data_IF_979196934658
#
_entry.id   IF_979196934658
#
_cell.length_a   1.000
_cell.length_b   1.000
_cell.length_c   1.000
_cell.angle_alpha   90.00
_cell.angle_beta   90.00
_cell.angle_gamma   90.00
#
_symmetry.space_group_name_H-M   'P 1'
#
loop_
_entity.id
_entity.type
_entity.pdbx_description
1 polymer ?
#
# COMPACT_ATOMS: atom_id res chain seq x y z
N UNK A 1 13.19 31.80 16.49
CA UNK A 1 12.84 31.99 15.30
C UNK A 1 11.70 30.55 15.13
N UNK A 2 10.53 30.69 15.69
CA UNK A 2 9.53 29.20 15.21
C UNK A 2 9.45 29.34 13.87
N UNK A 3 9.36 27.98 13.08
CA UNK A 3 9.02 28.13 11.83
C UNK A 3 8.21 27.50 12.22
N UNK A 4 6.85 28.74 11.82
CA UNK A 4 5.27 28.66 11.89
C UNK A 4 5.39 28.69 9.92
N UNK A 5 5.54 27.21 9.40
CA UNK A 5 4.73 26.41 7.89
C UNK A 5 3.79 25.70 8.26
N UNK A 6 3.25 25.54 7.28
CA UNK A 6 1.87 25.02 7.17
C UNK A 6 2.27 23.38 8.20
N UNK A 7 3.20 22.54 7.90
CA UNK A 7 3.73 21.32 8.41
C UNK A 7 4.05 21.43 9.78
N UNK A 8 4.23 22.74 10.25
CA UNK A 8 4.30 22.99 11.94
C UNK A 8 3.94 21.89 12.98
N UNK A 9 4.85 20.98 13.58
CA UNK A 9 4.41 20.50 14.31
C UNK A 9 4.00 19.29 13.89
N UNK A 10 4.13 18.42 12.47
CA UNK A 10 4.15 17.46 11.83
C UNK A 10 5.56 16.28 11.43
N UNK A 11 5.45 15.12 12.07
CA UNK A 11 6.37 14.46 12.30
C UNK A 11 5.97 13.49 10.72
N UNK A 12 7.40 13.45 10.12
CA UNK A 12 6.95 12.87 8.66
C UNK A 12 7.79 12.01 8.10
N UNK A 13 7.70 10.73 7.72
CA UNK A 13 8.90 9.65 7.66
C UNK A 13 9.08 9.80 5.69
N UNK A 14 10.44 9.80 5.80
CA UNK A 14 10.71 9.51 4.33
C UNK A 14 10.95 8.41 3.68
N UNK A 15 11.08 7.56 2.98
CA UNK A 15 11.08 6.44 3.01
C UNK A 15 12.71 6.44 1.46
N UNK A 16 12.36 7.18 1.10
CA UNK A 16 13.33 7.40 -0.42
C UNK A 16 14.55 7.67 -0.22
N UNK A 17 15.53 7.21 -1.03
CA UNK A 17 17.11 7.44 -1.10
C UNK A 17 17.54 8.11 -2.23
N UNK A 18 16.75 8.03 -3.35
CA UNK A 18 17.25 8.99 -4.53
C UNK A 18 16.80 10.16 -4.26
N UNK A 19 17.64 11.24 -4.40
CA UNK A 19 17.00 12.68 -4.23
C UNK A 19 16.09 12.85 -2.73
N UNK A 20 16.44 12.04 -1.41
CA UNK A 20 16.05 12.28 -0.26
C UNK A 20 15.97 13.26 0.13
N UNK A 21 17.55 14.01 0.11
CA UNK A 21 18.01 15.39 0.20
C UNK A 21 16.92 16.55 -0.33
N UNK A 22 16.08 16.60 -1.40
CA UNK A 22 15.36 17.44 -2.06
C UNK A 22 14.21 17.31 -1.34
N UNK A 23 13.81 16.25 -1.06
CA UNK A 23 12.41 15.62 -0.51
C UNK A 23 12.29 16.41 1.19
N UNK A 24 13.58 16.11 2.05
CA UNK A 24 13.58 16.45 2.97
C UNK A 24 13.66 17.92 3.44
N UNK A 25 14.53 18.68 2.58
CA UNK A 25 14.28 20.04 2.44
C UNK A 25 13.71 20.56 2.65
N UNK A 26 12.65 20.33 1.06
CA UNK A 26 10.99 20.79 0.64
C UNK A 26 10.07 20.77 1.87
N UNK A 27 10.04 19.53 2.78
CA UNK A 27 9.18 19.49 4.17
C UNK A 27 9.73 20.11 5.18
N UNK A 28 11.29 20.04 5.40
CA UNK A 28 11.71 20.74 6.92
C UNK A 28 11.69 22.32 6.60
N UNK A 29 11.79 23.39 5.15
CA UNK A 29 11.27 24.37 4.82
C UNK A 29 10.02 24.88 4.93
N UNK A 30 8.61 24.11 5.21
CA UNK A 30 7.69 23.88 5.74
C UNK A 30 7.16 23.90 7.22
N UNK A 31 8.19 23.43 8.18
CA UNK A 31 8.05 23.38 8.92
C UNK A 31 7.95 22.08 9.99
N UNK A 32 8.44 20.52 8.89
CA UNK A 32 7.82 19.59 9.31
C UNK A 32 8.94 18.66 10.03
N UNK A 33 8.84 18.27 11.09
CA UNK A 33 10.21 17.20 11.23
C UNK A 33 10.17 16.13 10.50
N UNK A 34 11.56 15.95 10.01
CA UNK A 34 11.37 14.68 8.83
C UNK A 34 12.25 13.73 10.25
N UNK A 35 11.92 12.39 10.02
CA UNK A 35 12.27 10.86 9.76
C UNK A 35 12.76 10.26 8.62
N UNK A 36 13.74 10.31 8.65
CA UNK A 36 14.53 9.74 6.98
C UNK A 36 14.86 8.22 7.63
N UNK A 37 14.63 7.54 6.55
CA UNK A 37 14.83 5.92 6.28
C UNK A 37 15.14 5.33 5.07
N UNK A 38 15.93 5.25 4.44
CA UNK A 38 16.08 4.84 2.99
C UNK A 38 15.37 3.45 2.83
N UNK A 39 14.35 3.13 2.56
CA UNK A 39 13.92 1.38 2.47
C UNK A 39 14.97 0.85 1.62
N UNK A 40 14.98 1.23 0.76
CA UNK A 40 16.01 0.82 -0.51
C UNK A 40 17.01 1.46 -0.55
N UNK A 41 18.27 0.80 -1.47
CA UNK A 41 19.60 1.08 -1.96
C UNK A 41 19.27 2.40 -2.75
N UNK A 42 20.64 3.26 -2.91
CA UNK A 42 20.63 4.38 -3.81
C UNK A 42 20.21 4.09 -5.29
N UNK A 43 21.16 2.80 -5.62
CA UNK A 43 21.01 2.11 -6.93
C UNK A 43 20.19 0.79 -6.68
N UNK A 44 18.98 0.37 -6.37
CA UNK A 44 18.32 -0.46 -5.83
C UNK A 44 18.58 -1.64 -6.95
N UNK A 45 18.80 -1.26 -8.41
CA UNK A 45 18.61 -2.33 -9.69
C UNK A 45 20.66 -2.76 -9.95
N UNK A 46 21.16 -3.49 -9.07
CA UNK A 46 22.27 -4.00 -9.56
C UNK A 46 21.60 -5.99 -9.63
N UNK A 47 22.37 -6.94 -10.93
CA UNK A 47 22.34 -7.76 -11.01
C UNK A 47 22.84 -8.50 -10.29
N UNK A 48 22.28 -9.32 -9.81
CA UNK A 48 22.85 -10.06 -8.63
C UNK A 48 22.90 -11.44 -9.28
N UNK A 49 24.02 -11.52 -9.92
CA UNK A 49 25.06 -12.20 -11.26
C UNK A 49 25.07 -13.68 -10.79
N UNK A 50 25.38 -14.07 -9.51
CA UNK A 50 24.63 -15.57 -9.27
C UNK A 50 23.80 -15.76 -8.78
N UNK A 51 22.80 -15.36 -8.54
CA UNK A 51 21.49 -15.52 -8.32
C UNK A 51 20.95 -15.70 -9.94
N UNK A 52 21.13 -14.57 -10.42
CA UNK A 52 20.47 -14.78 -11.43
C UNK A 52 20.89 -16.01 -12.93
N UNK A 53 22.53 -15.95 -12.36
CA UNK A 53 23.20 -17.69 -13.08
C UNK A 53 22.17 -18.62 -12.55
N UNK A 54 22.24 -18.83 -11.81
CA UNK A 54 20.95 -19.86 -10.66
C UNK A 54 19.77 -20.24 -11.16
N UNK A 55 18.81 -19.12 -11.32
CA UNK A 55 17.82 -19.40 -11.94
C UNK A 55 18.09 -19.41 -12.93
N UNK A 56 19.03 -19.25 -14.08
CA UNK A 56 19.04 -19.57 -15.68
C UNK A 56 19.54 -21.18 -15.35
N UNK A 57 20.25 -21.79 -14.80
CA UNK A 57 20.38 -23.33 -14.90
C UNK A 57 19.74 -23.63 -14.37
N UNK A 58 18.76 -23.28 -13.48
CA UNK A 58 17.33 -23.70 -13.18
C UNK A 58 16.32 -24.14 -14.00
N UNK A 59 16.20 -23.03 -14.55
CA UNK A 59 15.13 -22.86 -16.18
C UNK A 59 15.64 -23.94 -16.97
N UNK A 60 16.77 -24.16 -17.33
CA UNK A 60 17.59 -25.21 -18.36
C UNK A 60 17.50 -26.95 -17.47
N UNK A 61 16.95 -26.80 -16.51
CA UNK A 61 16.46 -27.98 -16.05
C UNK A 61 16.37 -29.21 -16.45
N UNK A 62 14.67 -28.81 -16.74
CA UNK A 62 13.83 -29.07 -17.43
C UNK A 62 12.76 -28.06 -18.52
N UNK A 63 12.10 -28.97 -19.71
CA UNK A 63 11.17 -28.08 -20.55
C UNK A 63 10.40 -27.02 -19.58
N UNK A 64 10.50 -26.00 -20.47
CA UNK A 64 9.15 -25.22 -19.45
C UNK A 64 8.22 -24.86 -20.48
N UNK A 65 6.79 -25.09 -19.78
CA UNK A 65 5.40 -25.26 -20.44
C UNK A 65 5.23 -23.55 -21.22
N UNK A 66 5.25 -22.40 -20.13
CA UNK A 66 5.22 -21.61 -20.06
C UNK A 66 6.10 -19.88 -19.67
N UNK A 67 6.37 -19.21 -20.30
CA UNK A 67 7.20 -18.40 -20.28
C UNK A 67 6.27 -17.12 -20.11
N UNK A 68 6.45 -16.04 -19.12
CA UNK A 68 5.77 -15.00 -19.12
C UNK A 68 7.17 -14.18 -19.05
N UNK A 69 6.69 -12.92 -20.00
CA UNK A 69 8.32 -11.78 -20.09
C UNK A 69 7.48 -10.55 -19.36
N UNK A 70 8.24 -10.01 -19.02
CA UNK A 70 7.15 -9.11 -17.79
C UNK A 70 8.29 -7.53 -18.00
N UNK A 71 9.12 -7.71 -18.56
CA UNK A 71 9.84 -6.18 -19.23
C UNK A 71 11.11 -6.15 -20.20
N UNK A 72 11.46 -5.57 -21.19
CA UNK A 72 12.29 -5.56 -21.99
C UNK A 72 13.24 -5.14 -21.93
N UNK A 73 13.56 -4.27 -20.82
CA UNK A 73 14.95 -4.27 -20.15
C UNK A 73 15.58 -5.46 -19.63
N UNK A 74 14.57 -6.19 -18.62
CA UNK A 74 15.06 -7.01 -17.53
C UNK A 74 15.57 -8.64 -18.69
N UNK A 75 14.34 -8.54 -19.70
CA UNK A 75 14.88 -9.87 -20.45
C UNK A 75 16.19 -9.11 -21.55
N UNK A 76 16.89 -7.95 -21.50
CA UNK A 76 17.82 -7.70 -22.09
C UNK A 76 18.79 -8.16 -21.70
N UNK A 77 19.00 -7.68 -20.33
CA UNK A 77 19.63 -8.13 -18.94
C UNK A 77 20.26 -9.21 -18.81
N UNK A 78 19.28 -10.03 -18.64
CA UNK A 78 19.06 -11.55 -18.71
C UNK A 78 20.22 -12.43 -19.84
N UNK A 79 19.72 -12.11 -20.92
CA UNK A 79 19.96 -12.62 -22.36
C UNK A 79 21.72 -11.99 -22.13
N UNK A 80 21.67 -10.97 -22.32
CA UNK A 80 23.63 -10.34 -22.30
C UNK A 80 23.62 -11.13 -21.35
N UNK A 81 23.82 -11.39 -20.07
CA UNK A 81 24.45 -12.05 -18.84
C UNK A 81 24.21 -13.48 -19.11
N UNK A 82 23.39 -14.42 -19.72
CA UNK A 82 23.29 -15.51 -19.99
C UNK A 82 24.47 -15.93 -20.88
N UNK A 83 24.49 -14.48 -22.49
CA UNK A 83 25.59 -15.04 -23.09
C UNK A 83 27.32 -14.47 -22.66
N UNK A 84 26.95 -13.87 -21.86
CA UNK A 84 28.75 -13.62 -21.16
C UNK A 84 28.86 -15.20 -20.31
N UNK A 85 27.94 -16.15 -20.07
CA UNK A 85 27.81 -17.09 -19.35
C UNK A 85 27.65 -18.66 -20.51
N UNK A 86 27.88 -18.24 -21.35
CA UNK A 86 27.79 -19.25 -22.46
C UNK A 86 26.54 -19.91 -22.87
N UNK A 87 25.63 -19.52 -22.35
CA UNK A 87 24.49 -20.21 -21.73
C UNK A 87 22.92 -19.65 -22.39
N UNK A 88 23.51 -18.81 -23.53
CA UNK A 88 21.99 -17.76 -23.93
C UNK A 88 21.38 -18.73 -25.46
N UNK A 89 22.05 -19.95 -25.76
CA UNK A 89 21.54 -20.37 -27.07
C UNK A 89 20.81 -22.09 -26.15
N UNK A 90 21.27 -22.19 -25.34
CA UNK A 90 20.40 -23.75 -24.60
C UNK A 90 19.23 -22.54 -23.82
N UNK A 91 19.04 -21.17 -23.46
CA UNK A 91 18.31 -20.39 -22.92
C UNK A 91 17.09 -20.65 -23.67
N UNK A 92 17.46 -19.87 -25.10
CA UNK A 92 16.45 -19.38 -26.49
C UNK A 92 16.22 -20.46 -26.52
N UNK A 93 16.94 -21.75 -26.78
CA UNK A 93 16.15 -22.84 -27.43
C UNK A 93 15.00 -23.22 -26.20
N UNK A 94 15.05 -23.59 -25.00
CA UNK A 94 14.12 -23.97 -23.58
C UNK A 94 13.14 -22.53 -23.72
N UNK A 95 13.36 -21.70 -24.13
CA UNK A 95 12.17 -21.13 -23.59
C UNK A 95 11.14 -20.89 -25.30
N UNK A 96 12.24 -21.02 -26.32
CA UNK A 96 11.40 -21.12 -27.72
C UNK A 96 10.18 -22.11 -28.10
N UNK A 97 10.71 -23.48 -26.62
CA UNK A 97 9.69 -24.56 -26.49
C UNK A 97 8.47 -23.97 -25.77
N UNK A 98 8.21 -23.37 -24.83
CA UNK A 98 7.24 -22.47 -24.25
C UNK A 98 6.46 -22.07 -24.94
N UNK A 99 5.08 -21.29 -24.48
CA UNK A 99 3.89 -20.96 -24.79
C UNK A 99 4.52 -19.31 -24.15
N UNK A 100 4.66 -18.40 -24.73
CA UNK A 100 5.07 -16.92 -24.49
C UNK A 100 4.16 -15.97 -24.41
N UNK A 101 4.21 -15.34 -23.18
CA UNK A 101 3.21 -14.53 -23.06
C UNK A 101 4.13 -13.32 -22.95
N UNK A 102 3.49 -12.02 -22.93
CA UNK A 102 4.77 -10.64 -22.77
C UNK A 102 3.24 -10.02 -22.32
N UNK A 103 4.09 -9.28 -21.03
CA UNK A 103 3.34 -7.79 -20.70
C UNK A 103 2.79 -6.53 -21.46
N UNK A 104 3.54 -6.66 -22.07
CA UNK A 104 3.54 -5.56 -23.27
C UNK A 104 4.82 -5.00 -24.50
N UNK A 105 4.79 -3.45 -24.65
CA UNK A 105 5.17 -4.13 -26.26
C UNK A 105 6.94 -3.49 -26.24
N UNK A 106 7.27 -3.53 -25.00
CA UNK A 106 8.58 -3.27 -24.87
C UNK A 106 9.17 -4.91 -24.21
N UNK A 107 8.47 -5.78 -23.57
CA UNK A 107 9.02 -7.01 -23.59
C UNK A 107 8.96 -7.46 -24.91
N UNK A 108 7.41 -7.62 -25.96
CA UNK A 108 7.59 -8.18 -27.11
C UNK A 108 9.04 -7.74 -27.92
N UNK A 109 8.81 -6.29 -27.97
CA UNK A 109 10.59 -6.09 -28.77
C UNK A 109 11.35 -6.36 -28.30
N UNK A 110 11.70 -6.95 -26.74
CA UNK A 110 13.20 -7.66 -26.35
C UNK A 110 12.92 -9.30 -26.73
N UNK A 111 11.71 -9.80 -26.64
CA UNK A 111 11.77 -11.15 -26.76
C UNK A 111 11.72 -11.49 -28.80
N UNK A 112 11.46 -10.68 -29.35
CA UNK A 112 11.17 -10.90 -31.14
C UNK A 112 12.80 -10.35 -31.37
N UNK A 113 13.35 -9.57 -30.59
CA UNK A 113 15.44 -9.41 -31.05
C UNK A 113 16.10 -10.38 -30.42
N UNK A 114 15.80 -11.40 -29.52
CA UNK A 114 16.31 -12.36 -29.12
C UNK A 114 15.65 -13.92 -29.85
N UNK A 115 14.89 -13.42 -31.48
CA UNK A 115 14.17 -14.64 -31.84
C UNK A 115 12.98 -15.22 -31.65
N UNK A 116 12.30 -14.80 -30.37
CA UNK A 116 11.50 -15.42 -29.63
C UNK A 116 10.04 -14.67 -30.42
N UNK A 117 9.08 -14.94 -30.22
CA UNK A 117 7.96 -14.83 -30.34
C UNK A 117 6.55 -15.37 -29.27
N UNK A 118 5.78 -14.05 -28.93
CA UNK A 118 5.11 -14.09 -28.06
C UNK A 118 3.66 -14.58 -28.96
N UNK A 119 3.05 -15.57 -28.05
CA UNK A 119 1.64 -15.93 -28.53
C UNK A 119 0.74 -14.83 -28.33
N UNK A 120 0.85 -13.89 -26.88
CA UNK A 120 -0.36 -12.93 -26.88
C UNK A 120 0.45 -12.00 -25.97
N UNK A 121 -0.05 -10.43 -25.78
CA UNK A 121 0.42 -9.24 -24.79
C UNK A 121 -0.93 -8.59 -25.04
N UNK A 122 -0.79 -8.23 -23.53
CA UNK A 122 -2.34 -7.15 -23.50
C UNK A 122 -1.96 -5.71 -23.97
N UNK A 123 -2.60 -4.85 -24.70
CA UNK A 123 -2.78 -3.45 -24.58
C UNK A 123 -2.90 -2.46 -23.72
N UNK A 124 -2.94 -3.16 -22.22
CA UNK A 124 -3.09 -2.29 -21.53
C UNK A 124 -1.56 -1.72 -20.63
N UNK A 125 -0.94 -2.97 -20.91
CA UNK A 125 0.74 -3.32 -20.01
C UNK A 125 0.47 -3.17 -18.87
N UNK A 126 -0.48 -3.86 -18.34
CA UNK A 126 -0.77 -4.72 -16.69
C UNK A 126 -0.73 -6.15 -17.07
N UNK A 127 0.32 -6.18 -15.83
CA UNK A 127 0.18 -7.70 -15.55
C UNK A 127 -1.18 -8.56 -15.24
N UNK A 128 -2.41 -7.84 -14.41
CA UNK A 128 -3.52 -8.40 -13.49
C UNK A 128 -4.57 -8.90 -14.91
N UNK A 129 -3.95 -8.44 -16.75
CA UNK A 129 -4.61 -8.94 -17.78
C UNK A 129 -4.06 -10.14 -18.30
N UNK A 130 -2.71 -10.13 -17.51
CA UNK A 130 -2.10 -11.77 -18.21
C UNK A 130 -2.57 -12.83 -17.14
N UNK A 131 -2.87 -12.37 -16.20
CA UNK A 131 -3.72 -13.11 -15.11
C UNK A 131 -4.78 -13.42 -16.03
N UNK A 132 -5.61 -12.53 -15.82
CA UNK A 132 -6.99 -12.55 -16.74
C UNK A 132 -6.79 -13.95 -17.74
N UNK A 133 -5.95 -13.52 -18.73
CA UNK A 133 -5.91 -13.94 -19.71
C UNK A 133 -5.50 -15.66 -20.03
N UNK A 134 -5.13 -16.18 -18.14
CA UNK A 134 -4.59 -17.25 -17.83
C UNK A 134 -5.67 -17.69 -16.87
N UNK A 135 -6.89 -16.91 -16.33
CA UNK A 135 -8.09 -17.43 -15.80
C UNK A 135 -9.07 -18.23 -16.46
N UNK A 136 -8.93 -19.20 -15.89
CA UNK A 136 -9.88 -21.08 -16.46
C UNK A 136 -9.05 -21.76 -17.25
N UNK A 137 -7.66 -21.75 -17.27
CA UNK A 137 -6.57 -22.28 -17.77
C UNK A 137 -6.47 -23.62 -17.02
N UNK A 138 -6.59 -25.10 -16.92
CA UNK A 138 -5.87 -26.05 -15.99
C UNK A 138 -4.39 -25.80 -16.07
N UNK A 139 -3.95 -25.24 -15.27
CA UNK A 139 -2.44 -25.09 -14.82
C UNK A 139 -1.72 -26.26 -13.82
N UNK A 140 -2.51 -27.13 -13.80
CA UNK A 140 -2.00 -28.42 -12.77
C UNK A 140 -0.17 -29.08 -13.49
N UNK A 141 0.36 -28.77 -12.75
CA UNK A 141 1.66 -29.60 -13.04
C UNK A 141 2.47 -28.83 -13.82
N UNK A 142 1.75 -27.50 -14.30
CA UNK A 142 2.76 -26.64 -15.54
C UNK A 142 3.85 -25.78 -15.13
N UNK A 143 5.27 -26.02 -15.60
CA UNK A 143 6.29 -25.36 -15.43
C UNK A 143 6.35 -24.05 -16.08
N UNK A 144 5.93 -22.86 -15.45
CA UNK A 144 5.81 -21.72 -15.36
C UNK A 144 7.19 -21.05 -15.60
N UNK A 145 7.62 -20.41 -16.20
CA UNK A 145 9.06 -18.89 -16.04
C UNK A 145 8.84 -17.80 -16.28
N UNK A 146 8.44 -16.82 -15.05
CA UNK A 146 8.27 -16.00 -14.57
C UNK A 146 9.29 -14.64 -14.94
N UNK A 147 9.88 -14.19 -16.25
CA UNK A 147 10.73 -13.48 -15.55
C UNK A 147 10.60 -11.98 -14.96
N UNK A 148 11.22 -11.33 -13.98
CA UNK A 148 10.42 -10.94 -13.07
C UNK A 148 11.56 -9.14 -13.50
N UNK A 149 11.30 -8.07 -13.34
CA UNK A 149 11.98 -7.00 -12.68
C UNK A 149 11.77 -6.06 -11.56
N UNK A 150 12.73 -6.62 -10.68
CA UNK A 150 13.02 -6.62 -9.26
C UNK A 150 12.53 -6.20 -8.27
N UNK A 151 11.23 -6.04 -8.76
CA UNK A 151 9.99 -5.74 -7.78
C UNK A 151 9.56 -7.32 -7.59
N UNK A 152 9.63 -7.95 -6.28
CA UNK A 152 8.72 -9.78 -6.03
C UNK A 152 7.86 -9.05 -6.37
N UNK A 153 7.23 -9.86 -8.07
CA UNK A 153 5.62 -10.07 -8.33
C UNK A 153 5.18 -11.92 -7.45
N UNK A 154 5.43 -11.41 -5.75
CA UNK A 154 5.72 -12.82 -5.45
C UNK A 154 4.14 -13.03 -5.13
N UNK A 155 2.93 -12.32 -5.16
CA UNK A 155 1.72 -12.34 -5.76
C UNK A 155 1.27 -12.56 -6.95
N UNK A 156 1.79 -12.69 -7.92
CA UNK A 156 1.91 -12.92 -9.53
C UNK A 156 2.60 -14.59 -9.09
N UNK A 157 3.87 -14.77 -8.75
CA UNK A 157 3.94 -16.23 -9.07
C UNK A 157 3.07 -17.22 -7.91
N UNK A 158 2.81 -16.57 -6.29
CA UNK A 158 1.81 -17.31 -5.68
C UNK A 158 0.22 -17.31 -6.56
N UNK A 159 -0.13 -16.64 -7.22
CA UNK A 159 -1.42 -17.13 -7.49
C UNK A 159 -1.33 -17.83 -8.38
N UNK A 160 0.03 -18.10 -9.18
CA UNK A 160 -0.13 -18.92 -10.54
C UNK A 160 0.18 -20.56 -9.60
N UNK A 161 1.09 -20.69 -8.51
CA UNK A 161 1.33 -21.93 -7.34
C UNK A 161 -0.25 -22.63 -7.44
N UNK A 162 -0.56 -21.01 -6.59
CA UNK A 162 -2.42 -21.47 -6.67
C UNK A 162 -3.04 -22.32 -7.13
N UNK A 163 -2.83 -22.10 -8.43
CA UNK A 163 -3.69 -22.82 -9.29
C UNK A 163 -2.99 -24.21 -10.13
N UNK A 164 -1.72 -24.63 -9.12
CA UNK A 164 -1.56 -25.77 -9.41
C UNK A 164 -0.21 -25.78 -10.47
N UNK A 165 0.25 -24.66 -10.38
CA UNK A 165 1.54 -24.31 -11.39
C UNK A 165 2.71 -24.76 -10.52
N UNK A 166 4.32 -25.29 -11.24
CA UNK A 166 5.15 -24.92 -10.93
C UNK A 166 5.86 -24.10 -11.28
N UNK A 167 6.37 -22.60 -10.28
CA UNK A 167 6.37 -21.32 -10.64
C UNK A 167 8.41 -21.31 -10.59
N UNK A 168 9.01 -21.00 -11.76
CA UNK A 168 10.30 -20.49 -11.79
C UNK A 168 10.09 -19.16 -11.85
N UNK A 169 10.81 -18.10 -10.52
CA UNK A 169 10.82 -16.63 -10.70
C UNK A 169 12.29 -16.45 -10.99
N UNK A 170 12.51 -15.42 -12.20
CA UNK A 170 13.98 -14.57 -12.84
C UNK A 170 14.18 -13.56 -12.49
N UNK A 171 14.32 -13.04 -11.26
CA UNK A 171 14.62 -12.05 -10.56
C UNK A 171 16.40 -11.55 -11.32
N UNK A 172 15.98 -10.71 -12.57
CA UNK A 172 17.25 -9.89 -12.76
C UNK A 172 18.01 -9.11 -12.52
N UNK A 173 17.39 -8.58 -11.13
CA UNK A 173 17.95 -7.39 -10.02
C UNK A 173 17.20 -7.57 -8.89
N UNK A 174 17.91 -7.53 -7.96
CA UNK A 174 17.58 -7.55 -6.67
C UNK A 174 17.15 -5.79 -6.57
N UNK A 175 16.41 -5.42 -5.93
CA UNK A 175 15.79 -4.08 -4.93
C UNK A 175 16.76 -4.66 -3.76
N UNK A 176 18.13 -3.81 -3.59
CA UNK A 176 19.08 -4.34 -2.22
C UNK A 176 18.27 -3.29 -1.63
N UNK A 177 18.16 -4.07 0.00
CA UNK A 177 17.66 -2.85 0.86
C UNK A 177 18.84 -1.59 1.03
N UNK A 178 18.56 -1.17 1.97
CA UNK A 178 19.57 -0.07 2.81
C UNK A 178 20.86 -0.59 3.30
N UNK A 179 21.97 -0.13 3.27
CA UNK A 179 22.87 -0.37 3.66
C UNK A 179 23.41 -0.68 5.38
N UNK A 180 22.35 0.29 5.69
CA UNK A 180 22.14 -0.02 7.42
C UNK A 180 20.24 0.04 7.30
N UNK A 181 19.99 -1.43 8.02
CA UNK A 181 18.62 -1.22 8.33
C UNK A 181 18.22 -0.41 9.37
N UNK A 182 18.76 -0.15 10.51
CA UNK A 182 18.56 0.73 12.01
C UNK A 182 17.82 1.48 11.67
N UNK A 183 17.11 2.46 10.56
CA UNK A 183 16.61 3.44 10.42
C UNK A 183 15.19 3.29 10.16
N UNK A 184 15.18 2.21 9.13
CA UNK A 184 14.24 1.15 8.61
C UNK A 184 13.63 0.53 10.17
N UNK A 185 14.05 -0.44 10.79
CA UNK A 185 13.38 -0.64 12.05
C UNK A 185 12.85 0.57 12.77
N UNK A 186 13.40 1.42 13.56
CA UNK A 186 12.83 2.48 13.71
C UNK A 186 11.90 3.38 13.26
N UNK A 187 11.80 3.51 11.87
CA UNK A 187 10.87 4.10 11.22
C UNK A 187 9.59 3.17 11.52
N UNK A 188 9.91 1.43 11.30
CA UNK A 188 8.86 0.79 11.57
C UNK A 188 8.53 0.98 13.22
N UNK A 189 9.06 0.80 14.14
CA UNK A 189 8.46 1.35 15.64
C UNK A 189 7.81 2.61 15.62
N UNK A 190 7.87 3.17 15.17
CA UNK A 190 7.61 4.80 15.13
C UNK A 190 6.06 4.97 14.19
N UNK A 191 5.87 4.20 13.15
CA UNK A 191 4.30 4.23 12.34
C UNK A 191 3.48 3.00 13.37
N UNK A 192 3.90 1.98 13.94
CA UNK A 192 3.43 0.92 14.73
C UNK A 192 2.84 1.66 16.05
N UNK A 193 3.93 2.31 16.80
CA UNK A 193 3.77 3.28 17.70
C UNK A 193 2.77 4.91 17.44
N UNK A 194 2.07 4.75 16.62
CA UNK A 194 1.68 6.07 15.68
C UNK A 194 2.39 7.15 16.28
N UNK A 195 3.28 7.53 16.37
CA UNK A 195 4.45 8.73 16.45
C UNK A 195 4.79 9.31 15.07
N UNK A 196 4.03 8.94 13.93
CA UNK A 196 4.62 9.79 12.85
C UNK A 196 3.07 10.30 12.55
N UNK A 197 2.52 11.37 11.37
CA UNK A 197 1.81 12.03 11.29
C UNK A 197 1.40 11.20 9.66
N UNK A 198 2.58 11.33 9.04
CA UNK A 198 2.87 10.38 7.26
C UNK A 198 3.69 10.00 7.21
N UNK A 199 4.00 9.00 6.27
CA UNK A 199 4.70 8.07 5.71
C UNK A 199 4.89 8.47 4.10
N UNK A 200 6.23 9.28 3.88
CA UNK A 200 5.93 9.11 2.19
C UNK A 200 6.59 8.23 1.19
N UNK A 201 5.87 7.78 -0.02
CA UNK A 201 7.05 6.55 -0.59
C UNK A 201 7.12 7.04 -2.04
N UNK A 202 7.78 6.73 -2.65
CA UNK A 202 8.58 7.08 -4.01
C UNK A 202 8.60 6.10 -5.18
N UNK A 203 8.24 4.81 -4.53
CA UNK A 203 8.47 3.94 -4.97
C UNK A 203 7.92 2.63 -4.72
N UNK A 204 6.99 1.87 -5.32
CA UNK A 204 6.36 0.43 -5.37
C UNK A 204 6.84 -0.52 -4.67
N UNK A 205 8.41 -0.74 -4.70
CA UNK A 205 9.16 -1.54 -4.01
C UNK A 205 9.89 -1.22 -2.55
N UNK A 206 9.58 0.00 -2.47
CA UNK A 206 9.43 1.05 -1.21
C UNK A 206 8.55 0.04 -0.13
N UNK A 207 7.01 0.56 -0.56
CA UNK A 207 6.16 -0.21 0.15
C UNK A 207 6.26 -1.99 0.77
N UNK A 208 6.89 -2.49 -0.43
CA UNK A 208 7.23 -4.23 0.11
C UNK A 208 7.87 -3.90 1.06
N UNK A 209 8.76 -3.33 0.68
CA UNK A 209 10.37 -3.96 1.82
C UNK A 209 9.91 -3.29 3.21
N UNK A 210 9.18 -1.63 3.05
CA UNK A 210 8.56 -1.80 4.69
C UNK A 210 7.88 -2.82 5.25
N UNK A 211 7.32 -3.18 4.55
CA UNK A 211 6.32 -4.19 5.10
C UNK A 211 7.02 -5.92 5.01
N UNK A 212 7.50 -6.10 4.45
CA UNK A 212 8.47 -7.25 4.81
C UNK A 212 9.23 -7.12 6.03
N UNK A 213 9.64 -5.84 6.31
CA UNK A 213 11.18 -5.07 7.47
C UNK A 213 9.85 -5.67 9.02
N UNK A 214 8.76 -4.80 8.50
CA UNK A 214 7.69 -5.09 10.05
C UNK A 214 7.23 -6.22 9.67
N UNK A 215 7.05 -7.05 8.77
CA UNK A 215 6.52 -8.76 9.23
C UNK A 215 8.05 -9.39 9.80
N UNK A 216 9.16 -8.84 9.24
CA UNK A 216 10.21 -9.59 10.29
C UNK A 216 10.30 -9.50 11.97
N UNK A 217 10.00 -8.02 11.96
CA UNK A 217 9.78 -7.93 13.15
C UNK A 217 8.96 -7.90 13.91
N UNK A 218 7.60 -8.71 13.36
CA UNK A 218 6.33 -9.17 14.13
C UNK A 218 5.06 -8.09 14.13
N UNK A 219 5.64 -6.67 13.60
CA UNK A 219 4.82 -5.05 14.07
C UNK A 219 4.28 -5.03 12.83
N UNK A 220 3.98 -5.99 11.76
CA UNK A 220 3.26 -6.16 10.29
C UNK A 220 1.55 -5.54 10.31
N UNK A 221 0.72 -6.24 11.27
CA UNK A 221 -0.50 -5.80 11.68
C UNK A 221 -0.62 -4.44 12.31
N UNK A 222 0.32 -3.93 13.53
CA UNK A 222 0.04 -2.62 14.06
C UNK A 222 0.83 -1.87 12.85
N UNK A 223 1.25 -1.95 12.05
CA UNK A 223 1.64 -1.12 10.84
C UNK A 223 0.61 -0.52 9.59
N UNK A 224 -0.47 -2.04 9.54
CA UNK A 224 -1.23 -2.06 8.81
C UNK A 224 -2.35 -0.99 9.30
N UNK A 225 -2.69 -1.08 10.90
CA UNK A 225 -3.73 -0.70 11.44
C UNK A 225 -3.42 1.44 11.73
N UNK A 226 -2.22 1.28 12.05
CA UNK A 226 -1.41 2.88 11.96
C UNK A 226 -2.05 3.74 10.39
N UNK A 227 -1.41 2.84 9.46
CA UNK A 227 -1.43 3.45 8.19
C UNK A 227 -3.50 3.58 7.87
N UNK A 228 -4.01 2.70 8.35
CA UNK A 228 -5.54 2.57 8.50
C UNK A 228 -6.33 3.53 8.95
N UNK A 229 -5.69 4.68 10.11
CA UNK A 229 -6.36 5.78 10.97
C UNK A 229 -5.68 6.78 11.15
N UNK A 230 -4.26 6.44 11.65
CA UNK A 230 -3.41 7.65 12.33
C UNK A 230 -2.64 8.11 11.68
N UNK A 231 -1.89 7.08 10.27
CA UNK A 231 -0.36 7.72 9.62
C UNK A 231 -1.16 7.26 8.19
N UNK A 232 -0.80 8.51 8.03
CA UNK A 232 -1.15 9.25 6.38
C UNK A 232 -0.13 8.18 5.54
N UNK A 233 -0.89 7.04 4.56
CA UNK A 233 0.33 6.72 3.84
C UNK A 233 0.77 7.81 2.65
N UNK A 234 1.60 7.96 2.27
CA UNK A 234 1.58 9.10 1.07
C UNK A 234 2.30 8.57 -0.14
N UNK A 235 1.53 8.26 -1.19
CA UNK A 235 2.15 7.87 -2.54
C UNK A 235 2.47 8.50 -3.66
N UNK A 236 3.74 8.99 -4.26
CA UNK A 236 3.85 10.02 -5.56
C UNK A 236 3.16 9.92 -6.49
N UNK A 237 2.61 8.59 -7.21
CA UNK A 237 1.41 8.16 -7.77
C UNK A 237 1.03 7.07 -7.74
N UNK A 238 0.41 6.59 -9.11
CA UNK A 238 -0.52 5.40 -8.70
C UNK A 238 -0.32 3.71 -9.03
N UNK A 239 0.74 3.91 -9.31
CA UNK A 239 1.75 2.51 -8.87
C UNK A 239 2.17 2.16 -7.74
N UNK A 240 2.76 3.68 -6.97
CA UNK A 240 2.90 3.10 -5.92
C UNK A 240 1.54 3.11 -4.58
N UNK A 241 1.08 3.78 -4.55
CA UNK A 241 -0.53 3.44 -4.32
C UNK A 241 -0.94 2.18 -4.29
N UNK A 242 -0.94 1.32 -5.55
CA UNK A 242 -1.44 0.08 -6.28
C UNK A 242 -0.41 -0.97 -4.64
N UNK A 243 0.05 -0.73 -4.53
CA UNK A 243 1.58 -1.91 -4.10
C UNK A 243 0.73 -2.07 -1.99
N UNK A 244 0.00 -0.58 -1.95
CA UNK A 244 -1.04 -1.05 -0.72
C UNK A 244 -2.05 -1.38 0.04
N UNK A 245 -2.64 -1.52 -1.94
CA UNK A 245 -4.31 -2.26 -1.71
C UNK A 245 -4.31 -3.90 -1.32
N UNK A 246 -3.90 -4.66 -1.36
CA UNK A 246 -3.60 -6.15 -0.96
C UNK A 246 -3.69 -6.26 1.02
N UNK A 247 -2.91 -4.59 1.47
CA UNK A 247 -3.17 -4.55 2.90
C UNK A 247 -4.34 -3.60 3.38
N UNK A 248 -5.23 -2.94 1.99
CA UNK A 248 -6.24 -2.47 2.78
C UNK A 248 -5.96 -0.83 3.29
N UNK A 249 -4.88 -0.84 2.61
CA UNK A 249 -4.15 0.84 3.55
C UNK A 249 -4.93 1.71 2.25
N UNK A 250 -5.57 2.98 3.27
CA UNK A 250 -5.74 3.95 2.62
C UNK A 250 -4.48 4.80 1.71
N UNK A 251 -4.59 5.77 0.97
CA UNK A 251 -3.40 6.42 0.45
C UNK A 251 -3.75 7.54 -0.13
N UNK A 252 -3.17 8.86 0.07
CA UNK A 252 -3.25 9.81 -0.51
C UNK A 252 -1.87 10.17 -1.60
N UNK A 253 -2.33 10.78 -3.00
CA UNK A 253 -1.54 11.11 -4.27
C UNK A 253 -1.95 12.52 -4.58
N UNK A 254 -1.07 12.82 -5.13
CA UNK A 254 -1.23 14.10 -5.80
C UNK A 254 -1.51 13.97 -7.34
N UNK A 255 -1.96 15.18 -7.77
CA UNK A 255 -1.96 14.93 -9.05
C UNK A 255 -1.06 14.40 -10.30
N UNK A 256 0.56 15.33 -10.25
CA UNK A 256 1.28 14.91 -10.85
C UNK A 256 2.28 14.20 -9.58
N UNK A 257 2.66 13.14 -10.47
CA UNK A 257 3.88 12.18 -9.44
C UNK A 257 5.30 12.73 -9.81
N UNK A 258 5.10 13.88 -8.97
CA UNK A 258 6.40 14.63 -8.29
C UNK A 258 6.51 14.74 -7.10
N UNK A 259 7.78 14.85 -6.97
CA UNK A 259 7.96 14.94 -5.16
C UNK A 259 7.37 16.14 -4.90
N UNK A 260 7.66 17.52 -5.57
CA UNK A 260 7.14 18.78 -4.94
C UNK A 260 5.56 18.85 -4.99
N UNK A 261 4.68 18.28 -5.97
CA UNK A 261 3.79 18.12 -5.98
C UNK A 261 3.30 17.33 -4.41
N UNK A 262 3.70 16.45 -4.19
CA UNK A 262 3.72 15.34 -3.47
C UNK A 262 3.65 16.13 -1.85
N UNK A 263 4.59 17.15 -1.69
CA UNK A 263 4.78 17.63 -0.47
C UNK A 263 3.65 19.08 -0.74
N UNK A 264 3.48 19.54 -1.71
CA UNK A 264 2.33 20.44 -1.59
C UNK A 264 0.87 20.07 -1.05
N UNK A 265 0.80 18.42 -1.60
CA UNK A 265 -0.40 17.65 -1.14
C UNK A 265 -0.63 17.92 0.14
N UNK A 266 1.08 17.38 1.52
CA UNK A 266 1.06 17.42 2.59
C UNK A 266 0.45 18.41 3.37
N UNK A 267 0.87 19.68 2.66
CA UNK A 267 0.34 21.03 3.56
C UNK A 267 -0.80 21.31 3.26
N UNK A 268 -2.01 20.50 2.59
CA UNK A 268 -3.33 20.64 2.88
C UNK A 268 -3.78 19.77 3.51
N UNK A 269 -3.63 18.53 3.42
CA UNK A 269 -4.23 17.25 4.13
C UNK A 269 -3.72 16.88 5.44
N UNK A 270 -2.40 17.21 5.89
CA UNK A 270 -2.19 16.69 7.07
C UNK A 270 -3.04 17.87 8.30
N UNK A 271 -3.03 19.54 7.65
CA UNK A 271 -3.57 20.40 8.82
C UNK A 271 -5.08 20.11 8.93
N UNK A 272 -5.76 19.81 7.52
CA UNK A 272 -6.74 19.58 7.36
C UNK A 272 -7.30 17.85 8.12
N UNK A 273 -6.93 17.13 8.07
CA UNK A 273 -7.00 16.41 8.95
C UNK A 273 -6.62 16.27 10.69
N UNK A 274 -5.17 17.05 10.97
CA UNK A 274 -5.78 17.88 12.65
C UNK A 274 -6.31 18.54 12.77
N UNK A 275 -6.83 19.29 11.88
CA UNK A 275 -8.38 20.28 12.59
C UNK A 275 -9.19 19.42 12.98
N UNK A 276 -9.67 18.18 12.81
CA UNK A 276 -10.44 17.46 12.85
C UNK A 276 -11.52 17.72 12.06
N UNK A 277 -13.16 17.02 11.93
CA UNK A 277 -14.29 17.04 11.17
C UNK A 277 -15.18 17.71 12.30
N UNK A 278 -15.67 19.03 12.17
CA UNK A 278 -16.23 20.06 13.08
C UNK A 278 -18.13 19.71 12.16
N UNK A 279 -18.85 19.31 13.18
CA UNK A 279 -19.78 19.32 12.67
C UNK A 279 -21.25 20.27 13.38
N UNK A 280 -22.12 20.88 12.96
CA UNK A 280 -23.54 21.54 13.69
C UNK A 280 -24.49 20.26 14.41
N UNK A 281 -24.37 20.17 15.86
CA UNK A 281 -25.34 19.66 16.00
C UNK A 281 -26.19 19.74 17.09
N UNK A 282 -27.84 19.52 17.17
CA UNK A 282 -28.17 20.23 17.49
C UNK A 282 -28.31 21.45 18.39
N UNK A 283 -27.33 22.91 17.37
CA UNK A 283 -27.01 24.01 17.94
C UNK A 283 -25.75 24.27 18.92
N UNK A 284 -24.88 22.96 18.61
CA UNK A 284 -23.78 22.82 19.31
C UNK A 284 -22.56 22.48 18.16
N UNK A 285 -21.43 22.88 18.45
CA UNK A 285 -20.34 22.24 17.84
C UNK A 285 -19.57 21.16 18.47
N UNK A 286 -19.72 20.16 17.62
CA UNK A 286 -19.20 18.64 17.77
C UNK A 286 -17.96 18.53 16.55
N UNK A 287 -16.36 18.49 17.27
CA UNK A 287 -15.43 18.66 17.16
C UNK A 287 -14.89 16.80 17.42
N UNK A 288 -14.87 16.00 15.85
CA UNK A 288 -13.91 14.97 16.02
C UNK A 288 -12.41 15.17 15.76
N UNK A 289 -11.56 14.23 16.09
CA UNK A 289 -9.98 14.58 16.04
C UNK A 289 -9.83 13.51 16.51
N UNK A 290 -9.50 12.08 15.86
CA UNK A 290 -9.25 11.08 15.76
C UNK A 290 -9.52 10.33 17.06
N UNK A 291 -9.38 9.95 18.23
CA UNK A 291 -10.25 9.88 19.41
C UNK A 291 -10.90 10.43 20.16
N UNK A 292 -10.72 12.08 19.86
CA UNK A 292 -10.91 13.21 21.16
C UNK A 292 -11.94 13.44 20.15
N UNK A 293 -13.25 13.68 21.72
CA UNK A 293 -14.34 14.84 21.07
C UNK A 293 -14.72 15.49 21.57
N UNK A 294 -14.63 16.52 20.86
CA UNK A 294 -14.89 18.02 21.92
C UNK A 294 -16.52 18.72 21.54
N UNK A 295 -17.20 19.07 22.57
CA UNK A 295 -18.77 19.71 22.15
C UNK A 295 -18.44 20.94 22.62
N UNK A 296 -18.81 22.08 21.86
CA UNK A 296 -18.56 23.44 22.10
C UNK A 296 -16.77 23.91 23.05
N UNK A 297 -16.13 23.04 22.37
CA UNK A 297 -14.73 23.07 22.55
C UNK A 297 -14.64 22.17 24.11
N UNK A 298 -15.17 21.75 24.97
CA UNK A 298 -15.23 20.92 26.11
C UNK A 298 -15.10 19.25 25.80
N UNK A 299 -13.67 19.03 25.70
CA UNK A 299 -13.26 17.30 25.82
C UNK A 299 -14.46 16.75 26.38
N UNK A 300 -14.90 15.36 25.56
CA UNK A 300 -16.03 14.57 26.30
C UNK A 300 -15.20 13.23 25.91
N UNK A 301 -14.78 12.44 27.41
CA UNK A 301 -14.55 11.40 26.83
C UNK A 301 -15.59 10.28 26.75
N UNK A 302 -15.21 9.08 25.95
CA UNK A 302 -16.08 8.18 25.25
C UNK A 302 -15.61 6.77 25.66
N UNK A 303 -16.37 5.98 25.63
CA UNK A 303 -16.25 4.53 26.07
C UNK A 303 -15.92 4.02 24.26
N UNK A 304 -15.15 2.94 24.09
CA UNK A 304 -15.19 2.21 22.45
C UNK A 304 -16.78 1.91 22.01
N UNK A 305 -17.47 1.62 22.74
CA UNK A 305 -18.45 1.44 21.79
C UNK A 305 -19.58 2.47 21.17
N UNK A 306 -19.67 3.70 22.24
CA UNK A 306 -20.29 4.98 21.68
C UNK A 306 -19.44 5.89 20.82
N UNK A 307 -18.45 5.71 21.41
CA UNK A 307 -17.41 6.14 20.19
C UNK A 307 -17.57 5.60 19.01
N UNK A 308 -17.52 4.16 18.69
CA UNK A 308 -17.74 3.66 17.48
C UNK A 308 -19.12 3.72 16.48
N UNK A 309 -19.93 4.06 17.69
CA UNK A 309 -21.79 4.40 16.88
C UNK A 309 -21.24 6.33 16.28
N UNK A 310 -20.35 6.53 17.09
CA UNK A 310 -20.37 8.16 17.11
C UNK A 310 -19.76 8.62 15.68
N UNK A 311 -18.61 7.53 15.55
CA UNK A 311 -17.72 7.61 14.34
C UNK A 311 -18.55 7.32 12.88
N UNK A 312 -19.43 6.16 13.13
CA UNK A 312 -20.09 5.74 12.08
C UNK A 312 -21.45 6.55 11.37
N UNK A 313 -22.05 7.29 12.91
CA UNK A 313 -22.86 7.92 12.47
C UNK A 313 -22.20 9.77 11.59
N UNK A 314 -20.83 9.81 11.98
CA UNK A 314 -20.14 11.03 11.57
C UNK A 314 -19.48 10.60 10.17
N UNK A 315 -19.90 9.71 9.25
CA UNK A 315 -19.30 9.17 7.94
C UNK A 315 -20.08 10.14 7.23
N UNK A 316 -21.80 10.15 7.46
CA UNK A 316 -22.64 11.15 6.70
C UNK A 316 -23.29 11.36 7.67
N UNK A 317 -23.49 12.99 7.97
CA UNK A 317 -23.69 13.38 9.12
C UNK A 317 -25.34 13.64 8.54
N UNK A 318 -26.36 13.56 9.24
CA UNK A 318 -27.56 13.86 9.06
C UNK A 318 -28.02 12.31 8.45
N UNK A 319 -28.02 11.43 7.98
CA UNK A 319 -28.15 10.19 7.33
C UNK A 319 -28.54 9.50 8.24
N UNK A 320 -29.57 8.85 8.12
CA UNK A 320 -30.17 7.49 9.09
C UNK A 320 -29.23 6.09 9.05
N UNK A 321 -28.38 5.72 9.78
CA UNK A 321 -27.55 4.72 9.85
C UNK A 321 -28.22 3.79 10.47
N UNK A 322 -28.77 2.25 10.03
CA UNK A 322 -29.63 1.20 10.52
C UNK A 322 -28.94 0.58 11.62
N UNK A 323 -29.51 0.41 12.26
CA UNK A 323 -29.06 -0.78 13.67
C UNK A 323 -27.95 -1.93 13.08
N UNK A 324 -28.41 -2.58 11.94
CA UNK A 324 -27.38 -3.34 12.03
C UNK A 324 -26.09 -3.31 11.51
N UNK A 325 -25.28 -1.71 10.53
CA UNK A 325 -24.47 -1.76 10.41
C UNK A 325 -23.94 -0.72 11.89
N UNK A 326 -24.41 -0.28 12.34
CA UNK A 326 -24.04 0.32 13.96
C UNK A 326 -23.77 -0.64 14.63
N UNK A 327 -24.02 -2.07 14.65
CA UNK A 327 -23.59 -3.45 15.06
C UNK A 327 -22.24 -3.94 14.47
N UNK A 328 -22.16 -3.67 13.40
CA UNK A 328 -20.70 -4.10 12.46
C UNK A 328 -19.94 -3.18 13.07
N UNK A 329 -20.24 -2.12 13.38
CA UNK A 329 -19.06 -1.17 14.01
C UNK A 329 -18.56 -1.67 15.66
N UNK A 330 -19.68 -1.70 16.17
CA UNK A 330 -19.17 -2.15 17.55
C UNK A 330 -17.85 -3.50 17.70
N UNK A 331 -16.77 -2.99 18.76
CA UNK A 331 -16.20 -3.61 18.85
C UNK A 331 -16.19 -4.99 19.31
N UNK A 332 -15.36 -6.31 18.65
CA UNK A 332 -16.26 -7.39 19.39
C UNK A 332 -15.56 -8.05 20.67
N UNK A 333 -16.59 -9.00 21.40
CA UNK A 333 -16.64 -8.62 22.72
C UNK A 333 -17.71 -8.76 23.59
N UNK A 334 -18.75 -8.01 22.95
CA UNK A 334 -19.86 -7.05 23.80
C UNK A 334 -21.18 -8.49 22.84
N UNK A 335 -21.89 -8.70 23.40
CA UNK A 335 -23.19 -9.87 23.02
C UNK A 335 -23.72 -8.87 21.74
N UNK A 336 -23.26 -9.23 20.70
CA UNK A 336 -23.91 -8.97 19.36
C UNK A 336 -25.43 -8.88 19.00
N UNK A 337 -25.96 -7.85 19.78
CA UNK A 337 -27.48 -7.87 19.80
C UNK A 337 -27.66 -6.40 19.89
N UNK A 338 -28.90 -6.33 18.97
CA UNK A 338 -29.76 -4.85 19.04
C UNK A 338 -29.54 -3.98 19.93
N UNK A 339 -29.48 -4.17 21.30
CA UNK A 339 -29.12 -4.21 22.83
C UNK A 339 -28.01 -3.79 23.42
N UNK A 340 -26.72 -4.13 22.64
CA UNK A 340 -25.89 -3.27 22.64
C UNK A 340 -25.64 -2.18 21.68
N UNK A 341 -26.58 -2.10 20.68
CA UNK A 341 -26.49 -0.53 19.96
C UNK A 341 -27.28 0.54 20.50
N UNK A 342 -28.71 -0.47 20.95
CA UNK A 342 -29.19 0.89 21.96
C UNK A 342 -28.53 1.49 23.21
N UNK A 343 -27.86 0.78 23.86
CA UNK A 343 -27.17 1.02 25.31
C UNK A 343 -25.97 1.78 24.85
N UNK A 344 -25.17 1.86 23.89
CA UNK A 344 -23.83 2.83 23.31
C UNK A 344 -24.45 4.03 22.63
N UNK A 345 -25.73 4.12 21.80
CA UNK A 345 -26.41 5.20 21.84
C UNK A 345 -26.40 5.50 23.13
N UNK A 346 -27.62 5.35 23.83
CA UNK A 346 -27.56 5.96 25.25
C UNK A 346 -26.89 6.36 26.03
N UNK A 347 -25.58 5.55 25.99
CA UNK A 347 -24.28 6.47 26.94
C UNK A 347 -23.78 7.63 26.02
N UNK A 348 -23.75 7.44 24.71
CA UNK A 348 -23.49 8.66 23.83
C UNK A 348 -24.15 9.93 23.70
N UNK A 349 -25.73 9.85 24.26
CA UNK A 349 -26.39 10.55 24.52
C UNK A 349 -26.37 11.39 25.98
N UNK A 350 -25.98 10.82 26.92
CA UNK A 350 -25.44 11.14 28.28
C UNK A 350 -24.42 11.76 28.37
N UNK A 351 -23.48 11.51 27.14
CA UNK A 351 -21.99 12.07 26.96
C UNK A 351 -22.36 13.89 26.20
N UNK A 352 -22.91 13.64 25.29
CA UNK A 352 -23.29 14.53 23.89
C UNK A 352 -24.24 15.33 24.30
N UNK A 353 -25.14 15.29 25.27
CA UNK A 353 -26.94 15.78 25.18
C UNK A 353 -27.64 15.02 23.96
N UNK A 354 -28.66 14.29 24.52
CA UNK A 354 -29.79 13.01 24.55
C UNK A 354 -30.82 14.17 22.52
N UNK A 355 -30.44 14.92 22.75
CA UNK A 355 -30.48 15.58 21.09
C UNK A 355 -29.82 15.75 20.23
N UNK A 356 -28.15 15.69 20.49
CA UNK A 356 -27.09 14.96 19.14
C UNK A 356 -27.23 14.05 18.64
N UNK A 357 -28.02 13.40 18.97
CA UNK A 357 -28.44 11.45 18.24
C UNK A 357 -29.96 11.40 18.28
N UNK A 358 -30.53 11.05 17.17
CA UNK A 358 -31.98 11.58 16.77
C UNK A 358 -32.26 9.75 16.58
N UNK A 359 -33.07 9.21 16.92
CA UNK A 359 -33.80 8.21 16.66
C UNK A 359 -34.66 8.25 15.51
N UNK A 360 -34.57 7.57 14.53
CA UNK A 360 -35.76 7.21 13.43
C UNK A 360 -35.98 6.04 13.10
N UNK A 361 -37.71 6.36 14.37
CA UNK A 361 -38.18 5.18 14.53
C UNK A 361 -38.64 4.06 13.20
N UNK A 362 -38.13 2.76 13.53
CA UNK A 362 -37.85 1.54 13.04
C UNK A 362 -37.12 1.66 11.69
N UNK A 363 -35.92 2.34 11.60
CA UNK A 363 -34.74 2.69 10.52
C UNK A 363 -33.48 2.33 11.18
N UNK A 364 -33.24 3.48 12.36
CA UNK A 364 -31.66 3.63 12.94
C UNK A 364 -31.69 4.38 13.25
N UNK A 365 -30.66 5.51 13.32
CA UNK A 365 -30.21 6.63 14.39
C UNK A 365 -29.58 7.65 13.34
N UNK A 366 -29.07 9.27 13.56
CA UNK A 366 -28.39 9.81 12.83
C UNK A 366 -27.97 10.83 13.68
N UNK A 367 -27.05 11.75 13.53
CA UNK A 367 -26.62 12.95 14.01
C UNK A 367 -28.02 13.89 13.88
N UNK A 368 -28.17 15.05 14.86
CA UNK A 368 -29.28 16.24 14.56
C UNK A 368 -28.27 17.16 13.91
N UNK A 369 -28.05 16.85 12.68
CA UNK A 369 -27.44 17.97 11.96
C UNK A 369 -28.53 18.78 11.10
N UNK A 370 -28.41 20.56 10.52
CA UNK A 370 -29.81 21.14 10.16
C UNK A 370 -29.76 20.63 8.38
#
# INVERSE_FOLDING_TARGET
>A
MTVDGPLASFRIGVTAARKAEEQRTLLERRGAQVEWAPVLSVEPNKIDAVALRAATEQVLTAPVDLFIATTGIGLKSWFAAAEEWGLLEPLLESLNGAEILARGPKSVGALRRAGLRELWAPESECFEDVLAHLRGRDLTDRRIVVQEHGQSLSNVAHALRRQGATVDVVTVYRVEGPADPAPVFRMVDLIADRKLDAVTFTAAPAVASLMDVAGAMGRRDEVIAAFQADVVAVCVGPVTAAAFEMWGVPTVQPDRARTAAMVKLLETELPVRRAGQAFDVAGHVLLLHGDQVLLDGVAVHLSPSPFAVLQALAVNPGHVVPRRELLAALPTGQAASEHAVEMAVARLRAALGTRVVETVVKRGYRLATP
#
